data_IF_304749834836
#
_entry.id   IF_304749834836
#
_cell.length_a   1.000
_cell.length_b   1.000
_cell.length_c   1.000
_cell.angle_alpha   90.00
_cell.angle_beta   90.00
_cell.angle_gamma   90.00
#
_symmetry.space_group_name_H-M   'P 1'
#
loop_
_entity.id
_entity.type
_entity.pdbx_description
1 polymer ?
#
# COMPACT_ATOMS: atom_id res chain seq x y z
N UNK A 1 -62.17 -2.97 -13.33
CA UNK A 1 -61.56 -1.91 -13.57
C UNK A 1 -60.91 -0.99 -12.11
N UNK A 2 -59.74 -0.91 -11.88
CA UNK A 2 -59.03 -0.31 -10.89
C UNK A 2 -59.64 0.67 -11.37
N UNK A 3 -59.82 1.98 -10.37
CA UNK A 3 -60.14 3.27 -10.86
C UNK A 3 -59.12 4.32 -10.79
N UNK A 4 -58.81 5.13 -11.91
CA UNK A 4 -57.70 5.93 -11.52
C UNK A 4 -57.10 7.11 -10.32
N UNK A 5 -58.34 6.79 -9.68
CA UNK A 5 -58.14 7.38 -8.15
C UNK A 5 -57.71 6.27 -7.40
N UNK A 6 -57.72 5.00 -7.42
CA UNK A 6 -57.04 4.24 -6.42
C UNK A 6 -55.66 3.95 -6.69
N UNK A 7 -55.08 3.99 -8.07
CA UNK A 7 -53.68 4.15 -8.44
C UNK A 7 -52.93 5.21 -7.92
N UNK A 8 -53.40 6.23 -8.11
CA UNK A 8 -53.15 7.96 -7.79
C UNK A 8 -53.41 7.65 -6.03
N UNK A 9 -54.10 7.00 -5.23
CA UNK A 9 -53.37 6.74 -3.87
C UNK A 9 -52.46 5.57 -3.93
N UNK A 10 -52.24 5.36 -4.19
CA UNK A 10 -51.32 4.03 -4.24
C UNK A 10 -49.82 4.93 -4.52
N UNK A 11 -49.70 5.41 -5.84
CA UNK A 11 -48.36 5.98 -5.77
C UNK A 11 -48.43 7.15 -4.85
N UNK A 12 -49.36 7.92 -3.78
CA UNK A 12 -48.91 8.95 -3.18
C UNK A 12 -48.72 8.33 -2.41
N UNK A 13 -49.12 6.87 -1.63
CA UNK A 13 -48.82 6.23 -0.36
C UNK A 13 -47.16 5.68 -0.56
N UNK A 14 -46.28 5.55 -1.49
CA UNK A 14 -45.27 4.93 -1.95
C UNK A 14 -44.20 6.11 -2.77
N UNK A 15 -44.61 7.19 -2.96
CA UNK A 15 -43.63 8.37 -3.11
C UNK A 15 -43.40 8.84 -1.65
N UNK A 16 -41.67 9.02 -1.94
CA UNK A 16 -41.16 9.47 -1.08
C UNK A 16 -41.18 11.42 -0.96
N UNK A 17 -41.62 11.19 0.20
CA UNK A 17 -41.81 12.88 0.41
C UNK A 17 -40.67 13.73 0.02
N UNK A 18 -40.87 15.50 -0.06
CA UNK A 18 -39.75 16.05 -0.34
C UNK A 18 -38.70 16.17 0.21
N UNK A 19 -38.56 15.90 1.45
CA UNK A 19 -37.32 15.62 2.63
C UNK A 19 -37.02 14.72 2.32
N UNK A 20 -37.57 13.66 2.07
CA UNK A 20 -36.57 12.28 2.01
C UNK A 20 -35.96 12.16 0.59
N UNK A 21 -36.25 12.89 -0.46
CA UNK A 21 -35.77 13.19 -1.82
C UNK A 21 -34.51 14.15 -1.53
N UNK A 22 -34.80 14.93 -0.71
CA UNK A 22 -34.20 16.35 -0.29
C UNK A 22 -32.75 15.25 0.34
N UNK A 23 -33.03 14.53 1.52
CA UNK A 23 -32.22 13.71 2.49
C UNK A 23 -31.06 12.59 1.31
N UNK A 24 -31.91 12.22 0.12
CA UNK A 24 -31.20 10.66 -0.66
C UNK A 24 -30.57 11.98 -1.18
N UNK A 25 -30.57 13.02 -2.11
CA UNK A 25 -29.78 13.91 -2.53
C UNK A 25 -28.61 14.04 -2.14
N UNK A 26 -28.53 14.71 -0.82
CA UNK A 26 -27.50 15.18 0.09
C UNK A 26 -26.60 14.24 0.18
N UNK A 27 -27.33 12.91 0.48
CA UNK A 27 -26.31 11.56 1.17
C UNK A 27 -25.66 11.05 -0.39
N UNK A 28 -26.13 11.09 -1.36
CA UNK A 28 -25.66 10.78 -2.56
C UNK A 28 -24.54 11.63 -2.76
N UNK A 29 -24.80 12.78 -2.93
CA UNK A 29 -23.91 13.78 -2.98
C UNK A 29 -22.27 13.61 -2.24
N UNK A 30 -22.79 13.63 -0.66
CA UNK A 30 -21.22 13.33 -0.12
C UNK A 30 -20.95 11.98 -0.19
N UNK A 31 -21.79 10.67 -0.65
CA UNK A 31 -21.01 9.98 -1.25
C UNK A 31 -19.96 9.90 -2.08
N UNK A 32 -20.51 10.71 -3.08
CA UNK A 32 -19.87 10.57 -4.28
C UNK A 32 -18.19 11.44 -4.16
N UNK A 33 -18.84 12.63 -2.87
CA UNK A 33 -17.30 13.76 -2.89
C UNK A 33 -16.49 12.37 -2.01
N UNK A 34 -17.07 11.74 -1.11
CA UNK A 34 -16.10 10.77 -0.48
C UNK A 34 -14.82 10.13 -1.41
N UNK A 35 -15.94 9.11 -2.49
CA UNK A 35 -15.84 8.24 -3.43
C UNK A 35 -14.25 8.96 -4.44
N UNK A 36 -14.67 10.06 -4.65
CA UNK A 36 -13.47 11.32 -5.34
C UNK A 36 -12.47 11.80 -4.74
N UNK A 37 -12.55 12.03 -3.57
CA UNK A 37 -11.41 12.13 -2.19
C UNK A 37 -10.67 10.71 -1.92
N UNK A 38 -11.77 9.72 -1.97
CA UNK A 38 -10.61 8.74 -1.87
C UNK A 38 -9.67 8.51 -3.26
N UNK A 39 -10.47 8.46 -4.52
CA UNK A 39 -9.59 8.32 -5.64
C UNK A 39 -8.19 8.97 -6.00
N UNK A 40 -8.74 10.45 -5.47
CA UNK A 40 -7.63 11.55 -5.60
C UNK A 40 -6.41 10.89 -4.43
N UNK A 41 -6.56 10.73 -3.09
CA UNK A 41 -5.82 9.94 -2.17
C UNK A 41 -4.98 8.62 -2.63
N UNK A 42 -5.49 7.84 -3.10
CA UNK A 42 -5.07 6.47 -4.09
C UNK A 42 -3.73 7.11 -5.39
N UNK A 43 -4.58 8.17 -6.11
CA UNK A 43 -3.78 8.14 -7.34
C UNK A 43 -2.21 8.99 -6.64
N UNK A 44 -2.33 10.15 -5.81
CA UNK A 44 -1.17 10.54 -5.23
C UNK A 44 -0.53 9.80 -4.54
N UNK A 45 -1.18 8.50 -3.61
CA UNK A 45 -0.37 7.32 -3.23
C UNK A 45 0.26 6.67 -4.28
N UNK A 46 0.03 6.46 -5.01
CA UNK A 46 0.76 6.33 -6.28
C UNK A 46 1.42 6.21 -7.12
N UNK A 47 1.21 8.00 -7.02
CA UNK A 47 2.04 8.33 -7.67
C UNK A 47 3.79 8.16 -6.94
N UNK A 48 3.35 8.78 -5.55
CA UNK A 48 4.36 9.21 -4.32
C UNK A 48 4.98 7.81 -4.18
N UNK A 49 4.54 6.38 -4.65
CA UNK A 49 5.31 4.94 -4.32
C UNK A 49 6.02 5.04 -5.44
N UNK A 50 5.47 5.39 -6.85
CA UNK A 50 6.89 5.73 -8.03
C UNK A 50 7.42 6.49 -7.70
N UNK A 51 7.32 7.57 -7.22
CA UNK A 51 8.54 8.46 -7.29
C UNK A 51 9.69 7.77 -6.23
N UNK A 52 9.24 7.23 -4.75
CA UNK A 52 9.77 6.40 -3.81
C UNK A 52 10.79 5.72 -4.76
N UNK A 53 10.21 4.39 -5.78
CA UNK A 53 10.40 3.80 -6.34
C UNK A 53 11.83 4.43 -6.89
N UNK A 54 11.82 5.22 -7.91
CA UNK A 54 12.52 6.07 -8.69
C UNK A 54 13.90 6.42 -8.03
N UNK A 55 13.59 6.61 -6.76
CA UNK A 55 14.61 7.30 -6.16
C UNK A 55 15.34 6.34 -5.37
N UNK A 56 14.94 5.26 -5.01
CA UNK A 56 15.36 3.78 -4.86
C UNK A 56 16.20 3.50 -5.47
N UNK A 57 15.85 3.61 -7.08
CA UNK A 57 16.96 2.89 -8.21
C UNK A 57 18.25 3.80 -8.36
N UNK A 58 17.86 5.61 -7.55
CA UNK A 58 18.83 5.98 -7.97
C UNK A 58 20.00 5.94 -6.92
N UNK A 59 19.38 5.71 -5.84
CA UNK A 59 20.39 5.50 -4.27
C UNK A 59 21.20 4.52 -4.58
N UNK A 60 20.89 3.67 -5.53
CA UNK A 60 21.19 2.14 -5.82
C UNK A 60 22.49 2.26 -6.46
N UNK A 61 22.47 3.21 -8.11
CA UNK A 61 23.45 3.61 -8.78
C UNK A 61 24.47 4.73 -8.21
N UNK A 62 23.91 5.53 -7.80
CA UNK A 62 24.55 6.42 -7.06
C UNK A 62 25.39 6.37 -5.58
N UNK A 63 25.23 4.90 -5.50
CA UNK A 63 26.42 4.10 -4.13
C UNK A 63 25.93 4.71 -3.09
N UNK A 64 24.67 5.73 -3.14
CA UNK A 64 24.25 6.07 -1.76
C UNK A 64 23.95 4.99 -0.73
N UNK A 65 23.15 3.74 -1.39
CA UNK A 65 23.22 2.93 -0.19
C UNK A 65 23.56 1.38 -1.13
N UNK A 66 23.81 0.92 -0.10
CA UNK A 66 24.83 -0.77 -1.06
C UNK A 66 24.40 -1.80 -0.77
N UNK A 67 22.82 -1.82 -1.73
CA UNK A 67 22.06 -2.81 -1.63
C UNK A 67 20.82 -2.72 -0.60
N UNK A 68 19.09 -3.13 -1.24
CA UNK A 68 18.61 -3.13 0.54
C UNK A 68 18.41 -4.92 0.28
N UNK A 69 18.67 -5.26 -0.97
CA UNK A 69 19.50 -7.15 -0.64
C UNK A 69 20.38 -7.36 0.31
N UNK A 70 21.22 -6.61 0.32
CA UNK A 70 22.65 -7.01 0.89
C UNK A 70 22.75 -6.09 2.76
N UNK A 71 21.27 -5.08 2.72
CA UNK A 71 21.51 -4.65 4.47
C UNK A 71 21.55 -5.51 5.58
N UNK A 72 22.25 -5.80 6.19
CA UNK A 72 21.80 -6.74 7.50
C UNK A 72 21.01 -6.33 8.56
N UNK A 73 20.36 -6.78 9.05
CA UNK A 73 19.46 -6.53 9.90
C UNK A 73 19.73 -5.98 10.70
N UNK A 74 18.62 -4.37 11.24
CA UNK A 74 19.41 -4.01 11.99
C UNK A 74 19.47 -4.70 13.70
N UNK A 75 18.78 -5.60 13.80
CA UNK A 75 18.52 -6.62 14.85
C UNK A 75 20.30 -7.26 15.17
N UNK A 76 20.83 -7.53 14.04
CA UNK A 76 21.97 -8.49 14.01
C UNK A 76 23.05 -7.97 12.85
N UNK A 77 23.96 -6.66 13.19
CA UNK A 77 24.49 -6.35 12.30
C UNK A 77 26.19 -7.14 11.92
N UNK A 78 25.93 -8.52 12.78
CA UNK A 78 27.57 -9.52 12.72
C UNK A 78 26.83 -10.80 11.50
N UNK A 79 25.32 -10.65 11.33
CA UNK A 79 25.51 -11.51 10.28
C UNK A 79 25.88 -10.87 8.73
N UNK A 80 25.81 -11.77 7.54
CA UNK A 80 26.73 -11.38 6.13
C UNK A 80 25.46 -10.94 5.43
N UNK A 81 25.68 -10.41 5.05
CA UNK A 81 24.60 -9.98 3.77
C UNK A 81 23.99 -11.31 3.03
N UNK A 82 22.81 -11.32 2.96
CA UNK A 82 21.87 -12.66 2.45
C UNK A 82 22.53 -12.45 0.49
N UNK A 83 22.47 -11.47 -0.34
CA UNK A 83 22.97 -12.04 -1.29
C UNK A 83 24.11 -11.18 -1.95
N UNK A 84 25.33 -11.77 -1.26
CA UNK A 84 26.59 -10.48 -1.21
C UNK A 84 27.28 -10.43 -2.67
N UNK A 85 26.73 -11.67 -4.11
CA UNK A 85 27.34 -11.64 -5.23
C UNK A 85 25.98 -10.68 -5.79
N UNK A 86 24.84 -9.95 -5.03
CA UNK A 86 24.61 -9.18 -6.24
C UNK A 86 24.64 -7.32 -5.94
N UNK A 87 25.22 -7.00 -6.62
CA UNK A 87 25.58 -5.73 -6.08
C UNK A 87 24.71 -4.67 -6.48
N UNK A 88 24.39 -3.68 -5.77
CA UNK A 88 23.49 -2.73 -5.90
C UNK A 88 23.10 -2.01 -7.00
N UNK A 89 24.43 -1.72 -8.46
CA UNK A 89 23.93 -1.83 -9.28
C UNK A 89 22.68 -2.71 -10.24
N UNK A 90 23.52 -4.13 -9.86
CA UNK A 90 22.43 -5.49 -10.38
C UNK A 90 21.42 -5.34 -9.87
N UNK A 91 20.98 -4.71 -8.60
CA UNK A 91 19.99 -4.62 -7.28
C UNK A 91 18.96 -3.84 -8.16
N UNK A 92 19.34 -2.45 -8.85
CA UNK A 92 18.59 -1.40 -9.50
C UNK A 92 18.01 -2.18 -10.61
N UNK A 93 19.24 -2.53 -11.68
CA UNK A 93 19.00 -3.38 -13.23
C UNK A 93 17.43 -3.99 -12.77
N UNK A 94 17.51 -5.23 -11.61
CA UNK A 94 16.56 -5.92 -11.76
C UNK A 94 15.34 -5.23 -10.70
N UNK A 95 15.07 -4.23 -10.53
CA UNK A 95 13.99 -3.65 -9.80
C UNK A 95 13.51 -2.75 -11.30
N UNK A 96 14.43 -2.61 -12.42
CA UNK A 96 14.03 -1.98 -13.54
C UNK A 96 13.43 -2.40 -14.14
N UNK A 97 13.82 -3.92 -13.94
CA UNK A 97 13.15 -4.91 -15.51
C UNK A 97 11.79 -6.02 -14.46
N UNK A 98 11.96 -5.51 -13.40
CA UNK A 98 10.62 -5.96 -12.52
C UNK A 98 10.84 -7.46 -12.27
N UNK A 99 12.42 -8.28 -12.22
CA UNK A 99 12.88 -8.98 -11.40
C UNK A 99 12.60 -9.20 -10.03
N UNK A 100 12.65 -7.90 -9.45
CA UNK A 100 12.76 -7.31 -7.95
C UNK A 100 11.28 -6.38 -8.31
N UNK A 101 10.74 -6.82 -6.93
CA UNK A 101 9.75 -5.59 -6.93
C UNK A 101 9.95 -4.52 -5.22
N UNK A 102 9.61 -3.75 -5.27
CA UNK A 102 9.61 -2.81 -3.92
C UNK A 102 8.07 -2.72 -3.66
N UNK A 103 8.63 -3.44 -2.30
CA UNK A 103 7.16 -3.57 -0.75
C UNK A 103 7.70 -2.29 -0.12
N UNK A 104 6.40 -1.62 0.10
CA UNK A 104 6.47 -0.24 0.77
C UNK A 104 5.30 -0.95 2.06
N UNK A 105 6.13 -0.42 3.41
CA UNK A 105 5.08 -0.88 4.37
C UNK A 105 4.62 0.33 5.13
N UNK A 106 3.47 0.99 5.62
CA UNK A 106 2.67 2.18 5.93
C UNK A 106 2.54 1.62 7.56
N UNK A 107 2.96 2.30 8.55
CA UNK A 107 2.71 2.12 10.04
C UNK A 107 1.28 2.52 9.98
N UNK A 108 0.30 1.69 10.83
CA UNK A 108 -1.26 2.00 11.06
C UNK A 108 -1.56 3.69 11.86
N UNK A 109 -2.14 4.31 10.91
CA UNK A 109 -2.55 5.56 11.48
C UNK A 109 -3.92 5.60 12.06
N UNK A 110 -4.29 6.48 13.45
CA UNK A 110 -5.58 7.30 14.00
C UNK A 110 -5.18 8.00 14.21
N UNK A 111 -6.58 8.89 13.58
CA UNK A 111 -6.31 9.90 13.41
C UNK A 111 -5.31 11.29 13.24
N UNK A 112 -5.40 10.72 12.24
CA UNK A 112 -3.80 11.19 10.99
C UNK A 112 -2.31 11.80 12.58
N UNK A 113 -2.14 10.48 12.80
CA UNK A 113 -1.37 10.42 13.89
C UNK A 113 -0.62 8.73 13.71
N UNK A 114 0.44 8.60 13.91
CA UNK A 114 0.96 6.82 13.79
C UNK A 114 0.73 6.54 15.30
N UNK A 115 0.02 5.35 14.83
CA UNK A 115 -0.10 4.72 16.70
C UNK A 115 0.58 4.33 16.94
N UNK A 116 2.35 4.17 16.50
CA UNK A 116 3.89 4.09 17.35
C UNK A 116 4.43 4.99 17.71
N UNK A 117 4.44 5.70 18.94
CA UNK A 117 5.35 6.57 19.46
C UNK A 117 6.96 6.58 19.28
N UNK A 118 7.39 5.12 19.16
CA UNK A 118 8.68 4.75 19.46
C UNK A 118 9.36 5.79 19.13
N UNK A 119 10.50 6.74 19.58
CA UNK A 119 10.47 8.22 18.96
C UNK A 119 11.99 8.24 17.64
N UNK A 120 11.73 7.11 17.12
CA UNK A 120 12.85 6.97 15.51
C UNK A 120 12.21 5.94 14.50
N UNK A 121 10.89 5.38 14.57
CA UNK A 121 10.53 4.59 13.56
C UNK A 121 10.40 5.63 12.07
N UNK A 122 10.83 4.36 11.31
CA UNK A 122 11.00 4.88 9.81
C UNK A 122 9.47 4.68 9.77
N UNK A 123 8.31 5.62 9.26
CA UNK A 123 7.11 5.67 9.04
C UNK A 123 6.82 5.23 7.79
N UNK A 124 7.90 4.28 7.04
CA UNK A 124 8.08 3.74 5.74
C UNK A 124 9.31 2.96 5.73
N UNK A 125 8.95 2.00 5.69
CA UNK A 125 9.74 0.65 5.61
C UNK A 125 9.88 -0.08 4.57
N UNK A 126 10.92 -0.35 3.71
CA UNK A 126 11.00 -0.99 2.17
C UNK A 126 11.84 -2.09 2.32
N UNK A 127 11.25 -3.18 1.27
CA UNK A 127 11.95 -4.14 1.25
C UNK A 127 11.62 -4.83 -0.52
N UNK A 128 12.81 -5.71 -0.74
CA UNK A 128 12.84 -6.38 -2.26
C UNK A 128 12.15 -7.98 -2.03
N UNK A 129 11.07 -7.63 -2.78
CA UNK A 129 10.30 -8.95 -3.42
C UNK A 129 10.54 -9.43 -4.62
N UNK A 130 11.41 -10.94 -4.68
CA UNK A 130 11.27 -11.33 -5.86
C UNK A 130 10.42 -11.74 -6.81
N UNK A 131 10.16 -11.24 -7.59
CA UNK A 131 8.61 -11.51 -8.57
C UNK A 131 8.48 -13.16 -8.93
N UNK A 132 9.60 -13.70 -9.11
CA UNK A 132 9.63 -15.06 -9.08
C UNK A 132 10.18 -15.20 -7.67
N UNK A 133 8.87 -16.35 -7.22
CA UNK A 133 8.83 -16.70 -5.67
C UNK A 133 10.09 -18.33 -5.64
N UNK A 134 9.24 -18.78 -6.99
CA UNK A 134 10.17 -20.42 -7.21
C UNK A 134 11.84 -19.98 -7.50
N UNK A 135 12.44 -19.23 -7.71
CA UNK A 135 13.93 -18.62 -7.69
C UNK A 135 14.60 -18.87 -6.55
N UNK A 136 15.95 -19.73 -6.24
CA UNK A 136 16.56 -20.68 -5.86
C UNK A 136 17.01 -19.15 -4.38
N UNK A 137 17.41 -17.64 -4.68
CA UNK A 137 17.11 -16.67 -4.27
C UNK A 137 16.25 -16.59 -3.34
N UNK A 138 14.62 -16.22 -3.89
CA UNK A 138 13.59 -16.50 -3.01
C UNK A 138 13.28 -17.92 -2.25
N UNK A 139 13.94 -18.89 -1.86
CA UNK A 139 14.04 -19.70 -1.16
C UNK A 139 14.96 -19.78 0.08
N UNK A 140 15.80 -18.73 -0.21
CA UNK A 140 16.94 -18.61 0.77
C UNK A 140 16.24 -18.14 2.29
N UNK A 141 16.27 -19.20 3.52
CA UNK A 141 15.93 -19.38 4.97
C UNK A 141 15.55 -17.82 5.27
N UNK A 142 16.26 -17.18 5.16
CA UNK A 142 16.47 -15.36 5.69
C UNK A 142 15.34 -14.85 4.69
N UNK A 143 15.02 -14.55 3.45
CA UNK A 143 14.74 -14.27 2.85
C UNK A 143 13.47 -14.73 2.96
N UNK A 144 12.58 -15.83 3.49
CA UNK A 144 11.39 -16.29 4.07
C UNK A 144 11.32 -15.73 5.27
N UNK A 145 12.05 -15.51 6.20
CA UNK A 145 11.69 -15.14 7.44
C UNK A 145 11.44 -13.59 7.22
N UNK A 146 11.90 -12.79 6.75
CA UNK A 146 11.78 -11.33 6.44
C UNK A 146 10.31 -11.00 6.28
N UNK A 147 10.08 -12.26 4.86
CA UNK A 147 8.57 -11.93 4.41
C UNK A 147 7.98 -12.29 5.41
N UNK A 148 7.75 -13.16 6.69
CA UNK A 148 7.11 -13.46 7.58
C UNK A 148 6.99 -12.58 8.62
N UNK A 149 7.87 -11.77 8.70
CA UNK A 149 8.46 -10.71 9.66
C UNK A 149 7.02 -9.29 8.77
N UNK A 150 6.87 -9.36 7.76
CA UNK A 150 6.44 -8.16 7.04
C UNK A 150 4.87 -8.78 7.26
N UNK A 151 4.81 -9.88 7.15
CA UNK A 151 3.53 -10.40 7.26
C UNK A 151 2.51 -10.61 8.75
N UNK A 152 3.30 -10.44 9.72
CA UNK A 152 3.15 -9.99 11.05
C UNK A 152 2.51 -8.49 10.92
N UNK A 153 3.57 -8.08 10.81
CA UNK A 153 3.22 -6.17 10.43
C UNK A 153 1.85 -6.14 9.60
N UNK A 154 1.72 -6.66 8.44
CA UNK A 154 0.67 -6.21 7.54
C UNK A 154 -0.86 -6.82 8.81
N UNK A 155 -0.62 -7.74 9.29
CA UNK A 155 -1.47 -8.43 10.18
C UNK A 155 -2.01 -7.61 11.70
N UNK A 156 -1.04 -6.74 11.98
CA UNK A 156 -0.87 -5.90 13.11
C UNK A 156 -1.72 -4.45 12.37
N UNK A 157 -1.97 -4.26 11.00
CA UNK A 157 -3.19 -3.22 10.32
C UNK A 157 -1.89 -2.49 9.35
N UNK A 158 -0.19 -2.99 9.57
CA UNK A 158 0.17 -1.99 8.64
C UNK A 158 -0.19 -2.05 7.42
N UNK A 159 0.10 -0.99 6.09
CA UNK A 159 -0.48 -1.10 4.56
C UNK A 159 0.26 -1.27 4.13
N UNK A 160 0.59 -2.29 3.16
CA UNK A 160 1.39 -2.74 2.23
C UNK A 160 1.34 -2.48 0.48
N UNK A 161 2.25 -2.15 0.19
CA UNK A 161 2.03 -1.41 -1.71
C UNK A 161 3.23 -2.11 -2.15
N UNK A 162 2.82 -2.57 -3.40
CA UNK A 162 4.28 -2.98 -4.08
C UNK A 162 4.30 -2.14 -5.14
N UNK A 163 5.33 -1.52 -5.80
CA UNK A 163 5.27 -1.12 -7.05
C UNK A 163 7.08 -1.20 -8.05
#
# INVERSE_FOLDING_TARGET
MANAAEAMMWAAVFAPSADEIAESIVRKEELRRSEEELRRSEEKLAEGNRDYKRKTIGWLRDGTTDGLLRRLRAIDPERPPIYPHISAEKEADMLESGELKLGLLYAPMKNGKFIDNTKDSQKLLSELIWADETREEAQHPWYIERRKDTEELIAEGWSFYIV
#
